data_IF_201270993211
#
_entry.id   IF_201270993211
#
_cell.length_a   1.000
_cell.length_b   1.000
_cell.length_c   1.000
_cell.angle_alpha   90.00
_cell.angle_beta   90.00
_cell.angle_gamma   90.00
#
_symmetry.space_group_name_H-M   'P 1'
#
loop_
_entity.id
_entity.type
_entity.pdbx_description
1 polymer ?
#
# COMPACT_ATOMS: atom_id res chain seq x y z
N UNK A 1 -8.98 -6.65 20.19
CA UNK A 1 -9.87 -5.99 19.15
C UNK A 1 -11.28 -5.64 20.04
N UNK A 2 -11.59 -6.78 20.52
CA UNK A 2 -12.92 -6.71 21.08
C UNK A 2 -13.11 -5.86 22.38
N UNK A 3 -11.86 -6.53 23.28
CA UNK A 3 -11.94 -5.97 24.72
C UNK A 3 -11.42 -4.21 24.37
N UNK A 4 -10.67 -4.02 23.62
CA UNK A 4 -10.85 -2.04 23.47
C UNK A 4 -12.04 -1.76 22.72
N UNK A 5 -12.92 -2.22 22.04
CA UNK A 5 -14.22 -2.07 21.61
C UNK A 5 -15.36 -2.04 22.68
N UNK A 6 -14.95 -2.87 24.07
CA UNK A 6 -15.89 -3.17 24.62
C UNK A 6 -17.00 -2.11 25.27
N UNK A 7 -16.34 -0.91 25.93
CA UNK A 7 -16.31 0.42 26.05
C UNK A 7 -16.42 2.10 25.72
N UNK A 8 -16.29 1.59 24.64
CA UNK A 8 -16.06 2.70 23.72
C UNK A 8 -17.18 2.47 22.61
N UNK A 9 -17.53 3.64 22.18
CA UNK A 9 -18.86 4.04 21.22
C UNK A 9 -18.36 3.82 19.79
N UNK A 10 -18.61 2.78 18.97
CA UNK A 10 -17.91 2.02 17.72
C UNK A 10 -19.19 2.41 16.51
N UNK A 11 -18.34 2.36 15.59
CA UNK A 11 -18.73 2.53 14.18
C UNK A 11 -18.05 1.17 13.57
N UNK A 12 -18.91 0.30 12.33
CA UNK A 12 -17.54 -0.63 11.65
C UNK A 12 -18.08 0.23 9.94
N UNK A 13 -17.05 -0.29 9.17
CA UNK A 13 -16.93 -0.12 7.68
C UNK A 13 -16.39 -0.97 7.87
N UNK A 14 -16.94 -1.81 7.14
CA UNK A 14 -16.35 -3.63 6.08
C UNK A 14 -16.91 -2.92 4.56
N UNK A 15 -15.26 -3.43 4.24
CA UNK A 15 -15.18 -3.08 2.81
C UNK A 15 -14.74 -4.24 2.06
N UNK A 16 -15.36 -5.15 1.20
CA UNK A 16 -15.84 -5.86 0.61
C UNK A 16 -16.49 -6.01 -0.78
N UNK A 17 -15.78 -6.10 -1.86
CA UNK A 17 -16.32 -6.35 -3.33
C UNK A 17 -17.24 -7.62 -3.51
N UNK A 18 -17.28 -8.30 -3.14
CA UNK A 18 -17.72 -9.92 -3.61
C UNK A 18 -18.60 -10.24 -1.97
N UNK A 19 -18.29 -9.48 -0.76
CA UNK A 19 -18.96 -10.01 0.34
C UNK A 19 -18.58 -11.03 0.79
N UNK A 20 -17.76 -12.30 0.36
CA UNK A 20 -17.71 -13.49 0.14
C UNK A 20 -15.59 -13.53 0.76
N UNK A 21 -15.27 -12.69 0.95
CA UNK A 21 -13.98 -12.74 0.99
C UNK A 21 -13.72 -12.87 2.61
N UNK A 22 -12.67 -14.60 2.70
CA UNK A 22 -13.34 -14.72 4.14
C UNK A 22 -12.59 -14.03 5.44
N UNK A 23 -11.10 -12.97 5.14
CA UNK A 23 -11.08 -12.60 6.37
C UNK A 23 -11.96 -11.50 7.09
N UNK A 24 -12.28 -10.69 5.89
CA UNK A 24 -13.39 -9.08 6.19
C UNK A 24 -14.28 -9.88 6.58
N UNK A 25 -15.05 -10.94 6.22
CA UNK A 25 -16.37 -11.64 6.49
C UNK A 25 -16.22 -12.44 7.42
N UNK A 26 -15.47 -13.01 8.26
CA UNK A 26 -14.85 -13.25 9.29
C UNK A 26 -15.30 -12.01 10.47
N UNK A 27 -14.43 -11.33 10.47
CA UNK A 27 -14.02 -10.19 10.99
C UNK A 27 -16.28 -9.35 11.25
N UNK A 28 -16.38 -9.13 9.97
CA UNK A 28 -17.47 -8.27 10.27
C UNK A 28 -18.86 -9.31 10.49
N UNK A 29 -18.39 -10.69 10.98
CA UNK A 29 -19.55 -11.94 11.53
C UNK A 29 -19.41 -10.92 13.41
N UNK A 30 -17.83 -11.31 13.47
CA UNK A 30 -17.69 -11.09 14.79
C UNK A 30 -18.06 -9.67 15.35
N UNK A 31 -17.76 -8.75 14.62
CA UNK A 31 -18.35 -7.49 15.09
C UNK A 31 -19.38 -6.74 14.58
N UNK A 32 -20.42 -7.62 14.01
CA UNK A 32 -21.67 -7.22 13.85
C UNK A 32 -22.23 -7.86 14.63
N UNK A 33 -21.75 -9.25 15.46
CA UNK A 33 -22.71 -9.78 16.71
C UNK A 33 -22.48 -9.01 17.89
N UNK A 34 -21.26 -8.29 17.97
CA UNK A 34 -20.97 -7.09 19.21
C UNK A 34 -21.33 -6.22 18.92
N UNK A 35 -22.37 -5.23 18.33
CA UNK A 35 -22.78 -4.23 17.70
C UNK A 35 -24.20 -4.31 18.46
N UNK A 36 -25.23 -5.54 17.72
CA UNK A 36 -26.24 -6.30 18.08
C UNK A 36 -26.43 -6.48 19.54
N UNK A 37 -25.01 -7.27 20.57
CA UNK A 37 -25.53 -7.07 21.56
C UNK A 37 -25.19 -5.59 22.20
N UNK A 38 -24.79 -4.68 21.86
CA UNK A 38 -24.93 -3.40 22.33
C UNK A 38 -25.35 -2.82 22.27
N UNK A 39 -26.11 -2.41 21.28
CA UNK A 39 -27.17 -1.35 20.39
C UNK A 39 -28.29 -1.89 20.29
N UNK A 40 -28.35 -3.24 20.27
CA UNK A 40 -30.06 -3.96 19.73
C UNK A 40 -29.92 -3.15 18.21
N UNK A 41 -31.04 -2.74 17.92
CA UNK A 41 -31.64 -2.66 16.79
C UNK A 41 -31.17 -1.12 16.12
N UNK A 42 -30.16 -0.28 17.02
CA UNK A 42 -29.90 0.82 16.64
C UNK A 42 -28.24 0.16 16.25
N UNK A 43 -27.89 -0.59 15.99
CA UNK A 43 -26.77 -1.33 15.25
C UNK A 43 -26.62 -1.15 13.72
N UNK A 44 -28.00 -0.81 13.14
CA UNK A 44 -28.00 -1.00 11.76
C UNK A 44 -27.24 0.11 11.53
N UNK A 45 -27.51 1.43 12.21
CA UNK A 45 -26.91 2.76 11.85
C UNK A 45 -25.18 3.00 12.39
N UNK A 46 -25.01 1.96 12.47
CA UNK A 46 -23.43 2.35 13.08
C UNK A 46 -21.99 1.24 11.95
N UNK A 47 -23.05 0.59 11.06
CA UNK A 47 -22.81 -0.74 10.12
C UNK A 47 -22.55 0.10 8.56
N UNK A 48 -20.98 0.82 8.28
CA UNK A 48 -20.95 1.30 7.13
C UNK A 48 -20.79 0.36 5.90
N UNK A 49 -21.13 -0.08 4.89
CA UNK A 49 -20.97 -1.00 3.62
C UNK A 49 -20.45 -0.82 3.02
N UNK A 50 -18.89 -0.83 1.90
CA UNK A 50 -18.43 -0.68 1.01
C UNK A 50 -18.41 -1.81 -0.01
N UNK A 51 -18.96 -2.25 -0.66
CA UNK A 51 -19.30 -2.78 -1.62
C UNK A 51 -19.61 -2.86 -3.09
N UNK A 52 -19.88 -4.30 -3.62
CA UNK A 52 -20.32 -4.07 -5.11
C UNK A 52 -22.03 -3.16 -5.38
N UNK A 53 -22.34 -2.75 -5.98
CA UNK A 53 -23.61 -1.74 -6.42
C UNK A 53 -24.47 -2.86 -6.61
N UNK A 54 -24.75 -4.24 -6.99
CA UNK A 54 -25.30 -5.20 -7.26
C UNK A 54 -25.21 -6.36 -7.09
N UNK A 55 -24.17 -6.67 -7.22
CA UNK A 55 -23.27 -8.58 -6.79
C UNK A 55 -22.79 -8.80 -5.21
N UNK A 56 -22.55 -9.65 -5.08
CA UNK A 56 -22.09 -10.07 -3.62
C UNK A 56 -22.68 -10.48 -2.77
N UNK A 57 -22.36 -10.92 -1.72
CA UNK A 57 -23.19 -11.09 -0.35
C UNK A 57 -23.67 -10.08 0.28
N UNK A 58 -22.70 -9.05 0.91
CA UNK A 58 -23.04 -7.93 1.19
C UNK A 58 -24.37 -6.97 0.42
N UNK A 59 -24.31 -6.70 -0.19
CA UNK A 59 -25.40 -6.21 -0.70
C UNK A 59 -26.38 -6.16 -0.41
N UNK A 60 -27.47 -7.26 -0.89
CA UNK A 60 -28.33 -7.57 -0.05
C UNK A 60 -28.89 -7.45 0.91
N UNK A 61 -27.57 -7.55 2.11
CA UNK A 61 -27.60 -7.81 3.67
C UNK A 61 -27.72 -6.55 3.97
N UNK A 62 -27.27 -5.77 2.90
CA UNK A 62 -26.89 -3.69 3.49
C UNK A 62 -28.66 -3.37 3.04
N UNK A 63 -28.92 -4.08 2.11
CA UNK A 63 -30.71 -3.15 1.58
C UNK A 63 -31.19 -3.92 2.74
N UNK A 64 -31.30 -5.45 3.09
CA UNK A 64 -32.39 -6.06 3.86
C UNK A 64 -32.53 -5.34 5.27
N UNK A 65 -31.40 -4.91 6.06
CA UNK A 65 -30.94 -4.46 7.47
C UNK A 65 -30.37 -3.01 7.45
N UNK A 66 -30.93 -2.11 6.05
CA UNK A 66 -30.27 -0.80 6.09
C UNK A 66 -29.60 -0.48 6.64
N UNK A 67 -28.22 -1.13 5.91
CA UNK A 67 -27.05 -0.25 6.50
C UNK A 67 -26.64 0.50 5.32
N UNK A 68 -25.71 2.06 5.86
CA UNK A 68 -25.24 2.97 4.87
C UNK A 68 -24.73 2.26 4.09
N UNK A 69 -24.40 2.26 2.43
CA UNK A 69 -23.58 1.97 1.67
C UNK A 69 -22.77 2.55 0.60
N UNK A 70 -21.38 2.24 0.43
CA UNK A 70 -20.98 2.86 -0.60
C UNK A 70 -20.58 1.77 -1.43
N UNK A 71 -20.21 2.35 -2.96
CA UNK A 71 -20.40 1.32 -3.74
C UNK A 71 -18.45 1.68 -4.58
N UNK A 72 -18.20 -0.06 -4.55
CA UNK A 72 -17.25 0.05 -5.38
C UNK A 72 -17.14 0.15 -6.66
N UNK A 73 -16.74 0.69 -7.38
CA UNK A 73 -16.60 0.89 -8.67
C UNK A 73 -16.75 -0.39 -9.86
N UNK A 74 -17.10 -1.01 -10.53
CA UNK A 74 -17.03 -2.09 -11.39
C UNK A 74 -15.83 -2.11 -12.10
N UNK A 75 -15.20 -1.92 -12.90
CA UNK A 75 -14.04 -1.61 -13.38
C UNK A 75 -12.46 -0.79 -12.75
N UNK A 76 -12.97 -0.63 -11.41
CA UNK A 76 -11.70 -1.08 -10.46
C UNK A 76 -11.58 -1.81 -9.22
N UNK A 77 -10.28 -2.61 -9.48
CA UNK A 77 -9.60 -3.51 -8.53
C UNK A 77 -9.30 -2.75 -7.15
N UNK A 78 -9.06 -4.09 -5.75
CA UNK A 78 -8.83 -3.59 -5.02
C UNK A 78 -7.29 -2.30 -4.71
N UNK A 79 -6.44 -2.76 -5.08
CA UNK A 79 -4.97 -2.25 -5.12
C UNK A 79 -5.04 -0.71 -5.88
N UNK A 80 -5.94 -0.44 -6.71
CA UNK A 80 -6.08 0.69 -7.65
C UNK A 80 -7.42 1.17 -6.98
N UNK A 81 -8.05 1.24 -5.87
CA UNK A 81 -9.21 1.42 -5.47
C UNK A 81 -9.28 3.01 -4.03
N UNK A 82 -7.81 3.21 -3.97
CA UNK A 82 -7.40 4.33 -3.14
C UNK A 82 -8.39 5.38 -3.51
N UNK A 83 -8.35 5.82 -4.26
CA UNK A 83 -9.05 6.80 -4.68
C UNK A 83 -10.84 6.95 -5.70
N UNK A 84 -11.41 5.87 -4.40
CA UNK A 84 -12.68 5.42 -4.38
C UNK A 84 -13.14 5.44 -3.14
N UNK A 85 -14.33 5.30 -3.16
CA UNK A 85 -14.97 5.11 -1.18
C UNK A 85 -14.59 3.78 -0.31
N UNK A 86 -13.73 3.03 -1.30
CA UNK A 86 -13.04 2.28 -0.37
C UNK A 86 -11.86 2.81 0.32
N UNK A 87 -10.85 3.70 -0.14
CA UNK A 87 -9.95 4.66 0.37
C UNK A 87 -10.46 5.72 1.28
N UNK A 88 -11.21 6.72 0.23
CA UNK A 88 -12.01 7.93 1.04
C UNK A 88 -12.72 7.95 2.40
N UNK A 89 -13.74 7.08 2.30
CA UNK A 89 -14.39 7.06 3.39
C UNK A 89 -13.66 7.00 4.56
N UNK A 90 -12.56 6.01 4.65
CA UNK A 90 -12.27 5.88 6.07
C UNK A 90 -10.51 6.71 5.68
N UNK A 91 -10.43 7.89 5.51
CA UNK A 91 -9.44 8.74 5.27
C UNK A 91 -10.08 9.79 5.56
N UNK A 92 -11.45 10.23 5.16
CA UNK A 92 -12.26 11.19 5.43
C UNK A 92 -12.84 10.95 7.44
N UNK A 93 -12.84 9.52 8.01
CA UNK A 93 -13.03 9.36 9.05
C UNK A 93 -11.90 9.76 9.74
N UNK A 94 -11.02 9.62 9.41
CA UNK A 94 -9.71 10.03 9.86
C UNK A 94 -8.99 11.20 10.11
N UNK A 95 -10.27 12.30 9.37
CA UNK A 95 -10.28 13.46 9.76
C UNK A 95 -9.21 14.16 8.58
N UNK A 96 -8.84 13.66 7.45
CA UNK A 96 -7.70 13.92 6.41
C UNK A 96 -8.62 14.98 5.29
N UNK A 97 -8.45 15.75 4.45
CA UNK A 97 -9.17 16.40 3.33
C UNK A 97 -9.08 15.34 2.18
N UNK A 98 -10.46 14.56 2.07
CA UNK A 98 -10.09 14.22 0.81
C UNK A 98 -10.37 15.03 -0.52
N UNK A 99 -11.21 16.01 -0.32
CA UNK A 99 -11.44 17.09 -1.54
C UNK A 99 -9.97 17.86 -1.57
N UNK A 100 -9.00 17.78 -1.12
CA UNK A 100 -7.59 18.11 -1.45
C UNK A 100 -6.98 17.14 -1.96
N UNK A 101 -7.15 15.60 -1.77
CA UNK A 101 -6.65 14.70 -1.76
C UNK A 101 -6.91 14.23 -3.45
N UNK A 102 -7.79 14.76 -3.76
CA UNK A 102 -8.65 14.83 -5.17
C UNK A 102 -8.10 15.23 -5.75
N UNK A 103 -7.96 16.86 -5.06
CA UNK A 103 -7.58 17.31 -6.33
C UNK A 103 -6.01 17.05 -6.34
N UNK A 104 -4.99 16.71 -5.45
CA UNK A 104 -4.12 16.56 -5.95
C UNK A 104 -3.83 15.24 -6.96
N UNK A 105 -4.98 14.35 -6.59
CA UNK A 105 -4.90 13.15 -7.75
C UNK A 105 -5.25 13.96 -9.32
N UNK A 106 -6.19 14.65 -9.28
CA UNK A 106 -6.79 15.73 -10.55
C UNK A 106 -5.40 16.00 -11.08
N UNK A 107 -4.92 16.87 -10.40
CA UNK A 107 -3.78 17.83 -10.74
C UNK A 107 -2.53 16.51 -11.65
N UNK A 108 -2.62 15.46 -10.94
CA UNK A 108 -1.57 14.37 -11.45
C UNK A 108 -1.89 14.30 -12.83
N UNK A 109 -3.64 13.52 -12.77
CA UNK A 109 -3.96 12.88 -14.15
C UNK A 109 -4.07 13.83 -14.72
N UNK A 110 -4.06 15.46 -14.86
CA UNK A 110 -4.04 16.64 -15.96
C UNK A 110 -2.78 16.65 -16.10
N UNK A 111 -1.60 17.00 -15.32
CA UNK A 111 -0.50 16.34 -15.73
C UNK A 111 0.43 15.23 -16.84
N UNK A 112 -0.03 14.08 -16.66
CA UNK A 112 0.21 12.87 -17.02
C UNK A 112 -0.26 12.80 -17.77
N UNK A 113 -2.10 12.90 -18.25
CA UNK A 113 -2.89 12.70 -19.18
C UNK A 113 -1.85 12.66 -20.65
N UNK A 114 -0.79 13.73 -21.37
CA UNK A 114 -0.05 13.88 -22.24
C UNK A 114 1.23 13.43 -22.03
N UNK A 115 2.04 14.02 -23.34
CA UNK A 115 3.39 13.96 -23.01
C UNK A 115 4.01 12.43 -23.76
N UNK A 116 5.56 12.55 -23.57
CA UNK A 116 6.07 11.53 -24.26
C UNK A 116 6.41 11.39 -23.21
N UNK A 117 7.87 9.94 -23.09
CA UNK A 117 8.95 9.48 -21.99
C UNK A 117 9.87 10.48 -21.50
N UNK A 118 10.10 11.52 -22.39
CA UNK A 118 10.84 13.11 -21.74
C UNK A 118 9.93 13.93 -20.80
N UNK A 119 8.93 13.85 -20.72
CA UNK A 119 8.09 14.85 -20.73
C UNK A 119 6.85 14.53 -19.27
N UNK A 120 6.90 12.66 -19.38
CA UNK A 120 6.16 12.67 -18.59
C UNK A 120 6.58 11.37 -17.42
N UNK A 121 6.96 11.68 -16.35
CA UNK A 121 7.30 11.24 -15.04
C UNK A 121 6.78 9.41 -14.95
N UNK A 122 5.67 9.46 -14.98
CA UNK A 122 5.03 8.32 -15.16
C UNK A 122 5.76 7.26 -15.82
N UNK A 123 5.75 7.55 -17.14
CA UNK A 123 6.52 6.85 -18.41
C UNK A 123 7.83 6.48 -18.36
N UNK A 124 8.63 7.32 -17.89
CA UNK A 124 10.15 7.95 -17.42
C UNK A 124 10.13 6.61 -16.02
N UNK A 125 9.50 6.56 -15.00
CA UNK A 125 9.95 5.63 -13.98
C UNK A 125 9.44 4.03 -14.43
N UNK A 126 8.28 4.45 -14.96
CA UNK A 126 7.99 2.61 -15.30
C UNK A 126 9.17 1.89 -16.73
N UNK A 127 9.52 2.89 -17.74
CA UNK A 127 11.10 2.40 -18.35
C UNK A 127 11.90 2.08 -17.75
N UNK A 128 12.27 3.52 -16.94
CA UNK A 128 13.33 2.67 -15.45
C UNK A 128 13.40 1.93 -14.94
N UNK A 129 12.33 1.08 -14.97
CA UNK A 129 12.00 -0.19 -13.83
C UNK A 129 11.81 -1.37 -14.48
N UNK A 130 11.36 -1.00 -15.93
CA UNK A 130 12.02 -1.91 -16.94
C UNK A 130 13.42 -2.16 -17.86
N UNK A 131 14.30 -0.94 -18.19
CA UNK A 131 15.15 -0.99 -17.98
C UNK A 131 16.12 -2.12 -16.72
N UNK A 132 15.90 -1.35 -15.86
CA UNK A 132 16.89 -2.26 -14.67
C UNK A 132 16.07 -3.95 -14.20
N UNK A 133 15.29 -3.99 -14.69
CA UNK A 133 14.88 -5.95 -14.89
C UNK A 133 15.48 -6.19 -15.96
N UNK A 134 15.43 -6.07 -17.12
CA UNK A 134 16.36 -6.25 -18.41
C UNK A 134 17.94 -6.50 -18.22
N UNK A 135 18.45 -5.79 -16.95
CA UNK A 135 19.75 -5.23 -16.99
C UNK A 135 20.27 -5.98 -15.50
N UNK A 136 19.04 -6.99 -15.09
CA UNK A 136 19.23 -7.76 -14.13
C UNK A 136 19.07 -7.58 -12.52
N UNK A 137 18.17 -6.33 -12.57
CA UNK A 137 17.86 -5.99 -11.21
C UNK A 137 16.36 -6.21 -11.19
N UNK A 138 16.36 -7.52 -10.15
CA UNK A 138 15.32 -8.42 -9.97
C UNK A 138 14.11 -8.29 -8.99
N UNK A 139 14.71 -6.98 -7.82
CA UNK A 139 14.28 -6.48 -6.73
C UNK A 139 13.98 -4.95 -6.82
N UNK A 140 13.07 -4.41 -6.52
CA UNK A 140 12.78 -2.93 -6.32
C UNK A 140 12.53 -2.35 -4.73
N UNK A 141 13.71 -1.58 -4.40
CA UNK A 141 12.74 -1.33 -3.20
C UNK A 141 11.86 0.15 -2.76
N UNK A 142 11.18 0.24 -2.38
CA UNK A 142 10.46 1.41 -2.18
C UNK A 142 11.04 2.30 -1.08
N UNK A 143 11.82 3.29 -0.91
CA UNK A 143 12.65 3.02 0.79
C UNK A 143 11.96 4.59 1.02
N UNK A 144 11.35 5.18 2.45
CA UNK A 144 11.00 6.38 2.92
C UNK A 144 11.84 6.75 3.81
N UNK A 145 12.30 7.91 4.20
CA UNK A 145 12.64 8.74 5.30
C UNK A 145 11.97 9.23 6.12
N UNK A 146 10.81 9.04 5.63
CA UNK A 146 9.56 9.55 6.70
C UNK A 146 8.80 8.20 7.13
N UNK A 147 8.54 7.95 8.26
CA UNK A 147 8.09 6.69 8.83
C UNK A 147 6.30 6.65 8.97
N UNK A 148 6.14 7.99 8.37
CA UNK A 148 4.40 8.16 8.05
C UNK A 148 4.11 7.79 6.62
N UNK A 149 4.84 7.08 6.12
CA UNK A 149 4.93 7.22 4.49
C UNK A 149 4.82 5.17 4.68
N UNK A 150 5.16 4.72 5.82
CA UNK A 150 5.16 3.22 5.73
C UNK A 150 4.12 2.09 5.23
N UNK A 151 3.32 3.04 5.48
CA UNK A 151 1.66 1.97 5.01
C UNK A 151 1.60 2.29 3.89
N UNK A 152 2.08 3.53 2.91
CA UNK A 152 2.79 3.74 1.52
C UNK A 152 3.10 2.58 0.96
N UNK A 153 4.04 2.39 1.43
CA UNK A 153 4.82 1.18 0.79
C UNK A 153 4.43 -0.08 0.91
N UNK A 154 3.53 -0.45 2.06
CA UNK A 154 2.83 -1.64 1.63
C UNK A 154 1.98 -1.83 0.96
N UNK A 155 0.73 -0.32 0.43
CA UNK A 155 0.14 -0.32 -0.72
C UNK A 155 0.94 -0.52 -1.74
N UNK A 156 2.20 0.70 -1.92
CA UNK A 156 2.85 0.08 -3.39
C UNK A 156 3.25 -1.13 -3.69
N UNK A 157 3.50 -1.85 -2.81
CA UNK A 157 4.11 -3.70 -2.52
C UNK A 157 2.79 -4.02 -3.03
N UNK A 158 1.79 -4.01 -2.90
CA UNK A 158 0.57 -4.97 -3.05
C UNK A 158 0.44 -4.37 -4.86
N UNK A 159 -0.36 -2.78 -4.47
CA UNK A 159 0.03 -2.03 -6.38
C UNK A 159 0.81 -2.95 -7.44
N UNK A 160 1.97 -3.13 -7.00
CA UNK A 160 3.24 -3.02 -7.94
C UNK A 160 3.18 -5.16 -8.29
N UNK A 161 3.26 -5.32 -6.70
CA UNK A 161 3.46 -6.89 -6.91
C UNK A 161 2.39 -8.20 -7.61
N UNK A 162 0.40 -7.17 -7.55
CA UNK A 162 -0.33 -8.01 -7.90
C UNK A 162 -0.60 -7.56 -9.38
N UNK A 163 -0.09 -6.64 -10.10
CA UNK A 163 -0.35 -6.10 -11.15
C UNK A 163 1.06 -6.26 -11.96
N UNK A 164 2.31 -6.76 -11.89
CA UNK A 164 3.60 -6.94 -12.43
C UNK A 164 3.51 -8.39 -12.24
N UNK A 165 3.83 -9.04 -11.23
CA UNK A 165 4.03 -10.49 -10.66
C UNK A 165 3.14 -11.70 -11.33
N UNK A 166 3.57 -11.48 -12.65
CA UNK A 166 2.62 -12.70 -13.79
C UNK A 166 3.59 -13.04 -14.61
N UNK A 167 3.15 -14.20 -15.67
CA UNK A 167 3.83 -14.95 -16.81
C UNK A 167 5.57 -15.13 -16.56
N UNK A 168 5.92 -15.00 -15.17
CA UNK A 168 7.08 -15.45 -14.65
C UNK A 168 7.70 -13.94 -14.82
N UNK A 169 7.20 -12.85 -14.79
CA UNK A 169 7.63 -11.66 -15.07
C UNK A 169 7.45 -10.78 -13.91
N UNK A 170 7.73 -9.29 -13.85
CA UNK A 170 7.88 -8.42 -12.76
C UNK A 170 9.07 -8.33 -12.34
N UNK A 171 9.01 -7.15 -11.49
CA UNK A 171 10.28 -7.07 -10.21
C UNK A 171 9.48 -7.71 -8.90
N UNK A 172 10.46 -8.15 -7.98
CA UNK A 172 9.86 -7.93 -6.76
C UNK A 172 9.51 -6.93 -5.73
N UNK A 173 8.63 -6.42 -5.77
CA UNK A 173 8.45 -4.99 -4.95
C UNK A 173 8.86 -5.60 -3.51
N UNK A 174 9.77 -4.83 -2.70
CA UNK A 174 10.63 -4.49 -1.09
C UNK A 174 10.15 -3.17 -0.92
N UNK A 175 10.45 -3.38 0.09
CA UNK A 175 9.99 -1.79 0.96
C UNK A 175 11.17 -1.24 2.26
N UNK A 176 11.57 -0.21 2.61
CA UNK A 176 12.33 0.07 3.61
C UNK A 176 12.42 1.12 4.08
N UNK A 177 12.13 1.35 5.89
CA UNK A 177 12.13 2.55 6.25
C UNK A 177 13.30 3.44 7.10
N UNK A 178 13.88 4.21 6.44
CA UNK A 178 15.20 4.72 7.02
C UNK A 178 14.76 5.78 7.87
N UNK A 179 15.94 6.34 9.03
CA UNK A 179 17.33 5.04 8.64
C UNK A 179 16.92 3.94 9.66
N UNK A 180 15.79 3.64 10.16
CA UNK A 180 15.31 2.09 11.11
C UNK A 180 16.29 0.81 10.04
N UNK A 181 15.75 0.57 9.10
CA UNK A 181 15.75 -0.52 8.10
C UNK A 181 17.34 -0.22 7.48
N UNK A 182 18.35 1.07 7.82
CA UNK A 182 19.94 0.87 7.81
C UNK A 182 20.71 0.01 8.33
N UNK A 183 19.74 -0.26 9.89
CA UNK A 183 20.41 -1.05 10.99
C UNK A 183 19.92 -2.53 10.78
N UNK A 184 19.22 -2.84 9.66
CA UNK A 184 19.11 -4.51 9.51
C UNK A 184 19.15 -4.65 8.42
N UNK A 185 18.51 -4.34 6.73
CA UNK A 185 18.95 -4.99 5.46
C UNK A 185 19.88 -3.64 4.55
N UNK A 186 20.60 -2.81 5.35
CA UNK A 186 21.73 -1.32 4.81
C UNK A 186 22.71 -2.09 4.81
N UNK A 187 23.49 -3.51 5.41
CA UNK A 187 24.33 -3.94 4.89
C UNK A 187 24.22 -4.61 3.83
N UNK A 188 23.32 -5.54 3.52
CA UNK A 188 22.60 -6.34 2.03
C UNK A 188 22.51 -5.37 1.01
N UNK A 189 21.85 -3.88 1.12
CA UNK A 189 21.83 -3.27 -0.15
C UNK A 189 23.26 -2.39 -0.42
N UNK A 190 24.27 -2.38 0.90
CA UNK A 190 25.44 -1.47 0.21
C UNK A 190 26.64 -3.06 0.04
N UNK A 191 26.26 -3.76 0.15
CA UNK A 191 27.27 -5.04 -0.45
C UNK A 191 26.93 -6.55 -0.36
N UNK A 192 25.25 -6.98 -0.35
CA UNK A 192 25.13 -7.87 -0.82
C UNK A 192 25.09 -8.24 -2.55
N UNK A 193 24.07 -9.38 -2.88
CA UNK A 193 24.18 -8.96 -4.46
C UNK A 193 23.18 -8.02 -5.07
N UNK A 194 23.79 -7.78 -6.49
CA UNK A 194 23.30 -6.44 -7.00
C UNK A 194 22.51 -6.35 -7.80
N UNK A 195 21.27 -7.59 -7.14
CA UNK A 195 19.84 -7.59 -7.99
C UNK A 195 19.25 -6.76 -7.75
N UNK A 196 19.07 -5.84 -7.12
CA UNK A 196 18.00 -4.73 -6.85
C UNK A 196 18.65 -3.35 -7.15
N UNK A 197 17.55 -2.09 -7.36
CA UNK A 197 17.77 -0.58 -6.90
C UNK A 197 16.89 -0.32 -6.30
N UNK A 198 17.01 1.08 -5.74
CA UNK A 198 16.33 1.74 -5.21
C UNK A 198 15.00 3.01 -5.83
N UNK A 199 13.83 2.83 -5.16
CA UNK A 199 12.99 4.54 -5.18
C UNK A 199 13.12 4.82 -3.78
N UNK A 200 13.17 6.34 -4.08
CA UNK A 200 13.61 6.87 -2.82
C UNK A 200 12.39 8.31 -2.64
N UNK A 201 11.66 7.70 -1.50
CA UNK A 201 10.32 8.82 -1.55
C UNK A 201 11.23 9.86 -0.51
N UNK A 202 11.65 11.38 -0.68
CA UNK A 202 11.82 12.41 -0.41
C UNK A 202 11.00 13.12 0.22
N UNK A 203 10.64 13.64 1.96
CA UNK A 203 9.63 14.59 1.85
C UNK A 203 10.45 15.71 2.12
N UNK A 204 10.02 16.91 1.49
CA UNK A 204 10.93 18.27 2.00
C UNK A 204 9.94 18.88 2.99
N UNK A 205 9.53 18.37 4.32
CA UNK A 205 8.47 18.86 5.26
C UNK A 205 9.33 19.60 5.48
N UNK A 206 8.43 20.69 6.75
CA UNK A 206 8.52 21.66 7.48
C UNK A 206 8.81 21.33 8.59
N UNK A 207 9.84 21.18 9.56
CA UNK A 207 10.36 20.57 10.79
C UNK A 207 10.66 22.21 11.70
N UNK A 208 10.15 22.51 12.76
CA UNK A 208 10.51 23.50 13.52
C UNK A 208 11.37 23.00 14.63
N UNK A 209 11.60 21.75 14.77
CA UNK A 209 11.88 21.35 16.44
C UNK A 209 13.52 21.74 15.87
N UNK A 210 14.24 22.63 16.32
CA UNK A 210 16.03 22.95 16.80
C UNK A 210 16.53 21.77 17.76
N UNK A 211 17.48 21.23 17.74
CA UNK A 211 18.43 20.53 18.49
C UNK A 211 19.33 21.94 18.78
N UNK A 212 19.42 21.74 20.43
CA UNK A 212 20.04 22.34 21.69
C UNK A 212 21.42 21.85 21.81
N UNK A 213 22.05 23.17 22.24
CA UNK A 213 23.48 22.39 22.88
C UNK A 213 23.46 21.64 24.12
N UNK A 214 23.76 20.83 24.46
CA UNK A 214 24.22 19.85 25.57
C UNK A 214 25.62 20.82 26.06
N UNK A 215 25.00 21.53 27.55
CA UNK A 215 26.28 22.09 28.46
C UNK A 215 27.52 21.28 28.20
N UNK A 216 27.80 19.81 28.54
CA UNK A 216 28.41 18.82 28.66
C UNK A 216 28.89 18.33 27.46
N UNK A 217 28.44 18.76 26.39
CA UNK A 217 28.39 17.85 24.80
C UNK A 217 29.21 16.75 25.12
N UNK A 218 28.51 15.41 26.50
CA UNK A 218 28.62 14.21 26.81
C UNK A 218 28.59 12.95 25.60
N UNK A 219 27.46 13.50 25.03
CA UNK A 219 27.35 12.69 23.62
C UNK A 219 27.65 13.15 22.53
N UNK A 220 28.93 14.16 22.15
CA UNK A 220 29.24 14.67 21.08
C UNK A 220 28.58 15.35 20.37
N UNK A 221 27.03 15.84 20.45
CA UNK A 221 26.08 16.58 19.29
C UNK A 221 26.32 17.47 18.95
N UNK A 222 26.85 18.50 19.75
CA UNK A 222 26.37 20.06 19.47
C UNK A 222 27.27 20.43 18.59
N UNK A 223 27.72 19.76 17.56
CA UNK A 223 27.76 20.21 15.62
C UNK A 223 26.41 20.60 15.34
N UNK A 224 25.52 19.88 15.70
CA UNK A 224 24.03 19.40 15.50
C UNK A 224 23.45 20.92 15.69
N UNK A 225 23.91 21.93 17.21
CA UNK A 225 23.27 22.86 17.46
C UNK A 225 22.84 23.40 16.50
N UNK A 226 21.39 24.22 16.51
CA UNK A 226 20.89 25.11 15.70
C UNK A 226 20.43 24.03 14.17
N UNK A 227 20.67 22.89 14.35
CA UNK A 227 20.19 21.97 13.03
C UNK A 227 18.66 21.64 13.40
N UNK A 228 17.78 21.61 12.48
CA UNK A 228 16.70 21.07 12.34
C UNK A 228 16.35 19.69 12.95
N UNK A 229 15.45 19.29 13.16
CA UNK A 229 15.27 17.45 12.69
C UNK A 229 15.53 16.75 11.63
N UNK A 230 14.91 18.07 10.78
CA UNK A 230 14.12 17.67 9.31
C UNK A 230 15.66 18.07 8.61
N UNK A 231 16.81 18.91 8.90
CA UNK A 231 18.10 19.31 8.29
C UNK A 231 18.80 17.96 8.65
N UNK A 232 18.97 17.05 9.75
CA UNK A 232 19.23 15.86 9.96
C UNK A 232 19.17 14.98 8.99
N UNK A 233 17.85 14.72 9.20
CA UNK A 233 16.76 13.29 8.41
C UNK A 233 16.94 13.77 6.75
N UNK A 234 17.24 15.06 6.49
CA UNK A 234 17.98 15.10 4.84
C UNK A 234 19.20 15.18 4.48
N UNK A 235 20.23 15.10 5.77
CA UNK A 235 21.63 15.38 5.60
C UNK A 235 21.83 13.00 5.53
N UNK A 236 21.02 12.67 5.99
CA UNK A 236 21.24 10.87 6.13
C UNK A 236 20.54 10.73 4.87
N UNK A 237 19.06 11.17 4.49
CA UNK A 237 18.55 10.83 3.06
C UNK A 237 20.00 11.06 1.93
N UNK A 238 20.92 12.36 1.39
CA UNK A 238 21.56 12.26 0.84
C UNK A 238 23.05 11.41 0.82
N UNK A 239 23.37 11.18 2.10
CA UNK A 239 24.49 9.96 2.53
C UNK A 239 23.88 8.82 2.08
N UNK A 240 23.12 8.61 2.22
CA UNK A 240 22.45 7.11 2.01
C UNK A 240 22.13 6.71 0.74
N UNK A 241 22.06 8.04 -0.12
CA UNK A 241 21.58 7.71 -1.76
C UNK A 241 23.17 7.82 -2.01
N UNK A 242 23.98 8.77 -1.99
CA UNK A 242 25.60 8.71 -2.31
C UNK A 242 26.02 7.04 -1.80
N UNK A 243 26.07 6.59 -1.15
CA UNK A 243 27.26 5.69 -0.38
C UNK A 243 26.12 3.97 -1.27
N UNK A 244 24.85 4.23 -1.84
CA UNK A 244 24.40 2.81 -2.11
C UNK A 244 24.32 2.80 -3.00
N UNK A 245 24.47 4.41 -4.24
CA UNK A 245 24.62 4.57 -5.56
C UNK A 245 26.57 4.21 -5.93
N UNK A 246 27.50 4.79 -4.90
CA UNK A 246 28.54 4.42 -4.88
C UNK A 246 28.97 3.09 -5.12
N UNK A 247 28.21 2.08 -4.06
CA UNK A 247 28.08 0.64 -4.18
C UNK A 247 27.69 -0.05 -5.18
N UNK A 248 26.84 0.61 -6.25
CA UNK A 248 26.40 -0.01 -7.90
C UNK A 248 25.13 -0.48 -7.21
N UNK A 249 24.07 0.41 -6.16
CA UNK A 249 22.66 0.55 -6.40
C UNK A 249 22.51 1.70 -6.98
N UNK A 250 21.70 1.55 -8.53
CA UNK A 250 20.82 2.71 -8.49
C UNK A 250 19.49 3.19 -7.98
N UNK A 251 19.89 4.30 -7.55
CA UNK A 251 18.77 4.86 -7.32
C UNK A 251 17.78 6.18 -8.03
N UNK A 252 16.59 5.97 -7.70
CA UNK A 252 15.21 6.88 -8.22
C UNK A 252 14.84 7.59 -7.36
N UNK A 253 15.19 9.03 -7.13
CA UNK A 253 14.56 10.11 -6.53
C UNK A 253 13.19 10.49 -6.41
N UNK A 254 12.02 10.35 -5.82
CA UNK A 254 10.65 11.49 -6.20
C UNK A 254 10.75 12.20 -4.94
N UNK A 255 10.54 13.59 -5.40
CA UNK A 255 10.55 14.48 -3.95
C UNK A 255 9.26 15.21 -3.67
N UNK A 256 8.57 14.83 -2.68
CA UNK A 256 7.41 15.31 -2.40
C UNK A 256 8.11 16.70 -1.33
N UNK A 257 6.94 17.79 -1.60
CA UNK A 257 7.31 19.16 -1.21
C UNK A 257 6.38 19.32 0.37
N UNK A 258 5.91 18.62 0.47
CA UNK A 258 5.18 18.34 1.68
C UNK A 258 4.86 16.96 2.18
N UNK A 259 3.87 16.69 3.24
CA UNK A 259 3.02 15.94 3.42
C UNK A 259 1.81 15.98 3.44
N UNK A 260 1.10 16.91 2.38
CA UNK A 260 -0.49 17.22 2.39
C UNK A 260 -1.19 16.18 1.99
N UNK A 261 -2.61 16.18 2.18
CA UNK A 261 -3.67 15.46 1.52
C UNK A 261 -3.24 15.57 0.32
N UNK A 262 -3.65 16.23 -0.72
CA UNK A 262 -3.02 16.69 -2.21
C UNK A 262 -1.72 16.02 -2.73
N UNK A 263 -0.41 16.30 -2.02
CA UNK A 263 0.77 15.93 -2.45
C UNK A 263 0.35 14.25 -2.20
N UNK A 264 -0.42 13.44 -1.57
CA UNK A 264 -0.45 11.97 -1.36
C UNK A 264 -1.46 11.68 -2.13
N UNK A 265 -2.45 12.32 -2.63
CA UNK A 265 -3.13 11.62 -3.81
C UNK A 265 -2.64 12.27 -4.62
N UNK A 266 -1.62 12.86 -5.53
CA UNK A 266 -0.98 13.22 -6.34
C UNK A 266 -0.02 12.09 -6.54
N UNK A 267 0.81 11.11 -5.62
CA UNK A 267 1.34 10.51 -5.57
C UNK A 267 1.03 8.69 -5.88
N UNK A 268 -0.31 8.78 -5.12
CA UNK A 268 -1.06 7.55 -5.83
C UNK A 268 -1.65 7.57 -7.02
N UNK A 269 -2.11 8.67 -8.01
CA UNK A 269 -2.40 8.89 -8.85
C UNK A 269 -1.00 8.55 -9.80
N UNK A 270 0.18 9.06 -9.81
CA UNK A 270 1.28 8.68 -9.94
C UNK A 270 1.69 7.00 -10.34
N UNK A 271 1.62 7.04 -8.84
CA UNK A 271 1.84 5.11 -9.10
C UNK A 271 1.28 4.32 -9.70
N UNK A 272 -0.15 4.52 -9.56
CA UNK A 272 -0.81 4.10 -10.33
C UNK A 272 -0.85 4.14 -11.54
N UNK A 273 -0.87 5.13 -12.54
CA UNK A 273 -0.85 5.50 -13.66
C UNK A 273 0.83 4.74 -13.93
N UNK A 274 1.46 4.79 -13.88
CA UNK A 274 3.44 4.37 -13.65
C UNK A 274 2.75 2.73 -13.55
N UNK A 275 2.38 2.28 -12.47
CA UNK A 275 1.57 0.52 -12.63
C UNK A 275 1.49 0.12 -13.78
N UNK A 276 0.53 0.79 -14.47
CA UNK A 276 -0.38 0.35 -15.19
C UNK A 276 0.66 -0.10 -16.46
N UNK A 277 1.35 1.37 -16.82
CA UNK A 277 2.60 1.63 -17.75
C UNK A 277 3.12 0.58 -18.02
N UNK A 278 3.87 0.57 -16.70
CA UNK A 278 4.48 -0.23 -16.81
C UNK A 278 4.72 -2.04 -17.03
N UNK A 279 3.10 -2.26 -16.40
CA UNK A 279 2.71 -3.52 -16.65
C UNK A 279 2.66 -3.79 -18.31
N UNK A 280 2.24 -2.74 -18.79
CA UNK A 280 1.67 -2.73 -20.58
C UNK A 280 3.07 -3.13 -21.53
N UNK A 281 3.79 -2.65 -20.80
CA UNK A 281 5.66 -2.62 -21.44
C UNK A 281 6.15 -3.63 -20.98
N UNK A 282 5.78 -4.89 -19.94
CA UNK A 282 5.97 -5.69 -19.53
C UNK A 282 5.29 -7.08 -20.65
N UNK A 283 4.00 -6.46 -21.01
CA UNK A 283 3.20 -7.50 -22.12
C UNK A 283 2.52 -8.14 -21.25
N UNK A 284 1.71 -7.29 -19.98
CA UNK A 284 1.10 -8.10 -18.96
C UNK A 284 -0.42 -7.34 -18.73
N UNK A 285 -1.34 -8.20 -18.22
CA UNK A 285 -2.53 -7.07 -17.96
C UNK A 285 -2.39 -6.52 -16.37
N UNK A 286 -2.22 -5.37 -16.21
CA UNK A 286 -2.28 -4.98 -15.04
C UNK A 286 -2.66 -4.96 -14.04
N UNK A 287 -4.32 -4.81 -14.37
CA UNK A 287 -5.56 -5.04 -13.70
C UNK A 287 -6.00 -6.35 -12.97
N UNK A 288 -5.93 -7.49 -13.52
CA UNK A 288 -6.25 -8.96 -13.01
C UNK A 288 -5.34 -9.12 -12.20
N UNK A 289 -5.19 -10.61 -11.34
CA UNK A 289 -4.46 -11.35 -10.65
C UNK A 289 -4.83 -12.76 -10.39
N UNK A 290 -4.44 -13.44 -11.88
CA UNK A 290 -4.73 -14.73 -11.83
C UNK A 290 -4.03 -15.61 -10.54
N UNK A 291 -2.82 -15.34 -10.41
CA UNK A 291 -2.42 -15.65 -9.39
C UNK A 291 -2.59 -16.22 -7.84
N UNK A 292 -3.38 -15.22 -7.46
CA UNK A 292 -3.87 -15.66 -5.77
C UNK A 292 -4.96 -16.58 -5.99
N UNK A 293 -5.78 -17.01 -7.04
CA UNK A 293 -6.60 -18.08 -7.32
C UNK A 293 -6.66 -19.52 -6.55
N UNK A 294 -5.14 -19.96 -6.89
CA UNK A 294 -4.65 -21.02 -6.28
C UNK A 294 -4.65 -21.68 -5.28
N UNK A 295 -4.00 -20.67 -4.08
CA UNK A 295 -4.27 -20.50 -2.87
C UNK A 295 -5.68 -20.44 -2.10
N UNK A 296 -6.18 -19.94 -2.47
CA UNK A 296 -7.87 -19.86 -2.18
C UNK A 296 -8.70 -20.93 -2.61
N UNK A 297 -8.39 -21.77 -3.47
CA UNK A 297 -8.67 -23.42 -3.69
C UNK A 297 -8.36 -24.14 -2.93
N UNK A 298 -6.87 -24.39 -2.56
CA UNK A 298 -6.77 -25.01 -1.50
C UNK A 298 -7.12 -24.54 0.04
N UNK A 299 -7.14 -23.34 0.36
CA UNK A 299 -8.08 -23.01 1.72
C UNK A 299 -9.18 -23.18 1.71
N UNK A 300 -9.90 -23.16 0.62
CA UNK A 300 -11.24 -24.02 0.59
C UNK A 300 -11.88 -24.83 0.81
N UNK A 301 -10.78 -25.68 0.32
CA UNK A 301 -10.77 -27.25 -0.08
C UNK A 301 -10.78 -28.05 1.32
N UNK A 302 -9.55 -27.17 2.20
CA UNK A 302 -9.15 -27.39 3.20
C UNK A 302 -9.99 -27.16 4.65
N UNK A 303 -10.81 -25.99 4.69
CA UNK A 303 -11.62 -25.72 5.15
C UNK A 303 -12.97 -26.40 5.16
N UNK A 304 -12.98 -27.41 4.33
CA UNK A 304 -14.73 -27.82 3.78
C UNK A 304 -15.26 -27.27 3.34
N UNK A 305 -15.14 -26.35 2.50
CA UNK A 305 -16.40 -25.43 1.88
C UNK A 305 -16.57 -26.17 0.87
N UNK A 306 -18.18 -26.35 1.30
CA UNK A 306 -19.23 -27.16 0.11
C UNK A 306 -18.59 -26.85 -1.64
N UNK A 307 -18.65 -27.65 -2.56
CA UNK A 307 -18.58 -27.62 -3.83
C UNK A 307 -16.75 -28.06 -3.86
N UNK A 308 -15.80 -28.29 -3.05
CA UNK A 308 -14.56 -28.23 -2.95
C UNK A 308 -13.72 -29.84 -2.77
N UNK A 309 -14.72 -30.21 -2.39
CA UNK A 309 -14.66 -31.86 -1.92
C UNK A 309 -13.43 -33.06 -2.57
N UNK A 310 -13.95 -33.14 -3.79
CA UNK A 310 -11.97 -33.60 -4.59
C UNK A 310 -11.20 -33.16 -4.23
N UNK A 311 -11.04 -31.63 -4.23
CA UNK A 311 -9.49 -30.85 -4.06
C UNK A 311 -9.57 -31.16 -2.68
N UNK A 312 -10.37 -31.41 -1.74
CA UNK A 312 -9.85 -31.71 -0.24
C UNK A 312 -9.39 -33.27 -0.05
N UNK A 313 -9.81 -34.02 -0.84
CA UNK A 313 -8.94 -35.55 -1.01
C UNK A 313 -7.63 -35.42 -1.63
N UNK A 314 -7.60 -34.97 -2.71
CA UNK A 314 -6.29 -34.67 -3.19
C UNK A 314 -5.12 -33.72 -2.47
N UNK A 315 -5.33 -32.74 -2.23
CA UNK A 315 -4.94 -31.75 -0.96
C UNK A 315 -4.45 -33.03 0.32
N UNK A 316 -5.45 -33.02 0.73
CA UNK A 316 -4.84 -34.60 1.91
C UNK A 316 -3.96 -35.49 1.73
N UNK A 317 -4.16 -36.19 0.76
CA UNK A 317 -3.25 -37.07 0.26
C UNK A 317 -1.82 -36.66 -0.37
N UNK A 318 -1.84 -35.10 -0.44
CA UNK A 318 -0.41 -34.73 -0.62
C UNK A 318 0.15 -34.41 0.19
N UNK A 319 -0.26 -33.88 1.70
CA UNK A 319 -0.12 -33.56 3.12
C UNK A 319 0.47 -34.45 3.60
N UNK A 320 -0.43 -35.63 3.51
CA UNK A 320 0.57 -36.88 3.90
C UNK A 320 1.44 -37.44 3.29
N UNK A 321 1.97 -37.05 2.45
CA UNK A 321 3.01 -37.70 1.61
C UNK A 321 4.87 -36.80 1.92
N UNK A 322 3.81 -35.06 2.82
CA UNK A 322 5.02 -33.95 3.29
C UNK A 322 5.44 -34.37 4.50
N UNK A 323 4.42 -34.96 5.33
CA UNK A 323 4.89 -35.85 6.70
C UNK A 323 5.48 -36.79 6.99
#
# INVERSE_FOLDING_TARGET
>A
MLEICKDKDVCINVISKSGTTTEPAIAFRIFRDMLLQKYGKAASERIFVTTDKARGALRPQAEELGYESFVVPDDIGGRYSVLSAVGLLPIAVAGIDVDEMLAGAKDAADKYSKGDIFSNDCMKYAALRNYFLRHGKSVEILAVNDPALSMTCEWWKQLFGESEGKDGKGLYPASAVYSTDLHSIGQFIQEGTRVMFETVINVNAEDNFVIESDADNADGLNFLAGKTINFVNQQAFLGTVMAHTDGGVPNISIELTSRTARDFGYLVYFFELSCAVSGYMLGINPFNQPGVEAYKKNMFALLGKPGYEENAEELKKRLEKIQ
#
